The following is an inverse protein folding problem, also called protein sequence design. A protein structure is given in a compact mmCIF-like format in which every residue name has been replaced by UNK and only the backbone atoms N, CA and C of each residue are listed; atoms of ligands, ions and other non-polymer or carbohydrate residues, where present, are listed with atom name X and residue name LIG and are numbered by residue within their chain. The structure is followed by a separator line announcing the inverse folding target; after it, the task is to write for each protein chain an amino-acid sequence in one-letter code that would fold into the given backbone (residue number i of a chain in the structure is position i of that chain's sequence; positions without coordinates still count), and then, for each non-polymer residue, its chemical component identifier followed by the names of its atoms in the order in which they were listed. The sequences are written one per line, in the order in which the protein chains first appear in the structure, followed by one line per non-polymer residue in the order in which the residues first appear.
data_IF_560693060215
#
_entry.id   IF_560693060215
#
_cell.length_a   1.000
_cell.length_b   1.000
_cell.length_c   1.000
_cell.angle_alpha   90.00
_cell.angle_beta   90.00
_cell.angle_gamma   90.00
#
_symmetry.space_group_name_H-M   'P 1'
#
loop_
_entity.id
_entity.type
_entity.pdbx_description
1 polymer ?
#
# COMPACT_ATOMS: atom_id res chain seq x y z
N UNK A 1 -8.62 17.21 -5.54
CA UNK A 1 -7.76 16.38 -6.34
C UNK A 1 -6.33 16.16 -5.76
N UNK A 2 -5.91 15.11 -5.70
CA UNK A 2 -4.24 15.29 -5.39
C UNK A 2 -3.60 15.71 -6.97
N UNK A 3 -2.24 16.72 -6.37
CA UNK A 3 -1.26 17.13 -7.81
C UNK A 3 0.08 16.66 -7.66
N UNK A 4 0.80 16.04 -8.57
CA UNK A 4 1.62 15.71 -8.87
C UNK A 4 2.16 16.78 -9.33
N UNK A 5 3.47 17.02 -8.18
CA UNK A 5 4.77 18.09 -8.75
C UNK A 5 5.81 17.29 -9.80
N UNK A 6 6.33 18.07 -10.49
CA UNK A 6 6.86 17.15 -11.47
C UNK A 6 8.40 17.74 -11.55
N UNK A 7 9.67 16.78 -11.49
CA UNK A 7 11.05 17.49 -11.19
C UNK A 7 10.97 18.58 -11.70
N UNK A 8 10.77 19.14 -12.31
CA UNK A 8 11.39 20.57 -13.36
C UNK A 8 10.49 21.78 -12.36
N UNK A 9 9.21 21.34 -11.87
CA UNK A 9 8.33 21.93 -11.59
C UNK A 9 8.85 22.52 -10.15
N UNK A 10 9.33 21.14 -8.89
CA UNK A 10 9.99 21.71 -7.41
C UNK A 10 11.50 21.81 -7.83
N UNK A 11 12.26 22.07 -9.02
CA UNK A 11 13.43 22.60 -8.94
C UNK A 11 14.48 21.32 -8.39
N UNK A 12 13.84 20.31 -9.65
CA UNK A 12 15.21 18.80 -9.01
C UNK A 12 16.28 19.16 -9.71
N UNK A 13 17.27 18.72 -9.14
CA UNK A 13 18.92 18.27 -9.96
C UNK A 13 18.68 17.39 -10.83
N UNK A 14 19.17 17.07 -11.40
CA UNK A 14 19.59 15.93 -12.53
C UNK A 14 19.90 14.92 -11.33
N UNK A 15 19.74 13.67 -11.76
CA UNK A 15 20.00 12.54 -11.00
C UNK A 15 21.78 12.52 -11.51
N UNK A 16 23.01 11.86 -10.92
CA UNK A 16 23.96 11.26 -11.25
C UNK A 16 24.17 9.92 -11.94
N UNK A 17 23.21 9.08 -11.78
CA UNK A 17 22.99 8.07 -12.67
C UNK A 17 21.36 7.30 -11.88
N UNK A 18 21.06 6.64 -13.10
CA UNK A 18 19.88 6.36 -13.01
C UNK A 18 19.63 4.34 -13.14
N UNK A 19 19.24 3.64 -12.13
CA UNK A 19 19.24 2.28 -12.16
C UNK A 19 17.67 1.94 -12.46
N UNK A 20 17.55 1.35 -13.34
CA UNK A 20 16.26 0.87 -13.52
C UNK A 20 15.99 -0.73 -12.92
N UNK A 21 17.05 -1.40 -12.46
CA UNK A 21 16.89 -2.26 -11.73
C UNK A 21 15.95 -2.61 -10.77
N UNK A 22 15.08 -2.61 -10.95
CA UNK A 22 13.25 -2.92 -10.14
C UNK A 22 12.70 -3.64 -10.73
N UNK A 23 12.17 -4.38 -9.42
CA UNK A 23 10.95 -5.59 -9.98
C UNK A 23 10.08 -5.44 -9.20
N UNK A 24 9.34 -4.04 -9.07
CA UNK A 24 8.10 -3.68 -8.45
C UNK A 24 6.97 -5.02 -8.35
N UNK A 25 6.59 -5.72 -9.13
CA UNK A 25 5.68 -6.77 -9.08
C UNK A 25 5.33 -7.96 -8.50
N UNK A 26 7.03 -7.71 -7.52
CA UNK A 26 7.46 -8.88 -6.78
C UNK A 26 7.16 -8.18 -4.92
N UNK A 27 7.00 -6.88 -4.99
CA UNK A 27 6.30 -6.49 -3.67
C UNK A 27 5.24 -5.25 -3.58
N UNK A 28 5.69 -4.29 -4.17
CA UNK A 28 4.54 -3.12 -4.23
C UNK A 28 5.29 -1.56 -3.43
N UNK A 29 4.72 -1.22 -2.68
CA UNK A 29 5.41 0.41 -2.29
C UNK A 29 5.47 -0.07 -0.38
N UNK A 30 6.71 0.51 -0.79
CA UNK A 30 7.45 0.94 0.79
C UNK A 30 7.39 2.43 1.08
N UNK A 31 6.42 2.68 2.18
CA UNK A 31 5.74 3.71 3.28
C UNK A 31 7.28 4.01 3.75
N UNK A 32 7.37 5.44 3.61
CA UNK A 32 8.70 6.35 4.66
C UNK A 32 8.14 7.37 5.21
N UNK A 33 8.70 7.83 6.46
CA UNK A 33 8.16 9.57 6.75
C UNK A 33 9.93 10.05 6.12
N UNK A 34 9.40 11.19 6.41
CA UNK A 34 11.20 12.00 6.67
C UNK A 34 11.83 11.66 8.09
N UNK A 35 11.67 11.64 9.40
CA UNK A 35 12.15 11.27 10.74
C UNK A 35 11.75 12.08 11.60
N UNK A 36 12.27 12.28 13.29
CA UNK A 36 12.30 12.84 14.24
C UNK A 36 11.57 14.27 14.00
N UNK A 37 11.00 14.56 15.22
CA UNK A 37 10.03 15.85 15.04
C UNK A 37 8.82 15.91 13.97
N UNK A 38 8.95 17.70 14.11
CA UNK A 38 7.63 18.14 13.45
C UNK A 38 8.48 18.56 11.70
N UNK A 39 8.25 18.03 10.85
CA UNK A 39 8.79 18.34 9.80
C UNK A 39 7.53 18.84 8.77
N UNK A 40 6.41 18.65 8.32
CA UNK A 40 4.90 19.21 8.45
C UNK A 40 5.09 20.95 7.93
N UNK A 41 5.04 21.08 6.58
CA UNK A 41 5.26 22.64 6.54
C UNK A 41 3.63 23.55 6.78
N UNK A 42 3.60 24.58 7.21
CA UNK A 42 2.31 24.67 7.29
C UNK A 42 1.95 25.10 6.03
N UNK A 43 2.57 25.89 5.12
CA UNK A 43 2.54 26.36 3.66
C UNK A 43 3.03 25.38 2.79
N UNK A 44 2.36 25.20 2.05
CA UNK A 44 2.79 24.41 0.75
C UNK A 44 3.67 24.87 -0.24
N UNK A 45 3.48 26.22 -0.41
CA UNK A 45 5.07 26.74 -1.00
C UNK A 45 6.38 26.67 -0.42
N UNK A 46 6.47 26.14 0.22
CA UNK A 46 7.70 25.61 1.34
C UNK A 46 8.19 24.04 0.91
N UNK A 47 6.95 23.30 0.52
CA UNK A 47 7.27 21.96 0.33
C UNK A 47 8.29 21.46 -0.73
N UNK A 48 7.82 22.22 -2.13
CA UNK A 48 9.47 22.13 -2.81
C UNK A 48 10.88 22.65 -2.46
N UNK A 49 10.75 23.55 -1.24
CA UNK A 49 12.16 23.59 -0.96
C UNK A 49 13.12 22.46 0.09
N UNK A 50 11.58 21.91 1.01
CA UNK A 50 11.92 21.50 1.85
C UNK A 50 12.47 19.84 0.95
N UNK A 51 11.80 19.17 -0.33
CA UNK A 51 12.32 18.34 -1.09
C UNK A 51 13.27 18.43 -1.82
N UNK A 52 13.90 19.36 -2.04
CA UNK A 52 14.95 19.97 -2.87
C UNK A 52 16.47 19.36 -1.33
N UNK A 53 16.04 20.31 -0.10
CA UNK A 53 16.95 19.75 1.18
C UNK A 53 17.25 18.52 1.25
N UNK A 54 16.21 17.71 0.58
CA UNK A 54 16.23 15.91 1.08
C UNK A 54 17.05 15.66 0.00
N UNK A 55 17.08 16.16 -1.48
CA UNK A 55 17.51 15.74 -2.56
C UNK A 55 19.37 16.14 -1.69
N UNK A 56 19.04 17.30 -1.85
CA UNK A 56 20.52 17.91 -1.35
C UNK A 56 21.39 16.84 -0.86
N UNK A 57 20.56 16.84 0.73
CA UNK A 57 21.14 15.83 1.80
C UNK A 57 21.77 14.12 1.18
N UNK A 58 21.28 13.54 0.43
CA UNK A 58 21.17 12.88 -0.11
C UNK A 58 22.41 12.81 -1.35
N UNK A 59 22.58 13.87 -1.71
CA UNK A 59 23.39 13.57 -2.49
C UNK A 59 24.81 14.32 -2.69
N UNK A 60 24.65 15.12 -1.35
CA UNK A 60 25.70 15.82 -0.92
C UNK A 60 26.59 15.18 0.18
N UNK A 61 25.47 14.93 1.43
CA UNK A 61 25.95 14.28 2.14
C UNK A 61 26.24 12.73 2.35
N UNK A 62 25.38 12.14 1.71
CA UNK A 62 25.25 10.42 1.45
C UNK A 62 26.45 10.18 0.22
N UNK A 63 26.18 11.08 -0.37
CA UNK A 63 27.14 10.68 -2.21
C UNK A 63 26.13 9.92 -2.92
N UNK A 64 24.72 9.37 -2.47
CA UNK A 64 23.80 9.07 -3.52
C UNK A 64 23.17 9.70 -4.83
N UNK A 65 22.86 9.19 -6.17
CA UNK A 65 22.91 9.01 -7.01
C UNK A 65 21.44 10.23 -7.15
N UNK A 66 20.54 10.26 -6.26
CA UNK A 66 19.69 11.23 -5.73
C UNK A 66 19.02 10.70 -5.20
N UNK A 67 17.68 11.86 -5.07
CA UNK A 67 17.16 11.58 -3.81
C UNK A 67 16.80 10.24 -3.78
N UNK A 68 15.90 9.57 -2.36
CA UNK A 68 16.06 8.44 -2.60
C UNK A 68 14.82 7.63 -2.94
N UNK A 69 13.82 8.58 -2.85
CA UNK A 69 12.20 7.66 -2.90
C UNK A 69 11.42 8.33 -4.73
N UNK A 70 10.95 7.33 -4.57
CA UNK A 70 10.40 7.10 -6.37
C UNK A 70 9.01 8.70 -5.28
N UNK A 71 8.75 8.63 -4.72
CA UNK A 71 7.82 9.73 -4.50
C UNK A 71 7.71 10.58 -3.20
N UNK A 72 7.37 11.55 -3.21
CA UNK A 72 7.14 12.19 -1.57
C UNK A 72 5.82 13.10 -1.65
N UNK A 73 5.09 12.68 -0.67
CA UNK A 73 3.85 13.53 -0.53
C UNK A 73 3.83 14.72 0.52
N UNK A 74 3.20 15.89 0.45
CA UNK A 74 2.73 16.88 1.51
C UNK A 74 1.75 16.85 2.03
N UNK A 75 1.60 17.20 3.04
CA UNK A 75 0.22 17.25 3.95
C UNK A 75 -0.85 18.02 2.94
N UNK A 76 -0.26 18.67 2.03
CA UNK A 76 -1.40 19.76 1.58
C UNK A 76 -1.91 18.96 -0.17
N UNK A 77 -1.99 18.14 -0.32
CA UNK A 77 -2.33 17.17 -1.42
C UNK A 77 -1.30 16.91 -2.69
N UNK A 78 -0.63 17.26 -2.45
CA UNK A 78 0.94 16.72 -3.54
C UNK A 78 1.76 16.14 -3.13
N UNK A 79 2.28 15.50 -4.38
CA UNK A 79 2.81 14.37 -4.88
C UNK A 79 4.39 14.70 -5.37
N UNK A 80 5.08 15.04 -5.08
CA UNK A 80 6.62 15.31 -5.84
C UNK A 80 6.87 13.98 -6.36
N UNK A 81 7.49 14.03 -7.48
CA UNK A 81 8.32 13.43 -8.61
C UNK A 81 9.70 13.42 -7.43
N UNK A 82 9.89 12.20 -7.11
CA UNK A 82 11.21 11.73 -6.66
C UNK A 82 12.42 10.89 -7.77
N UNK A 83 12.41 10.03 -7.44
CA UNK A 83 13.15 8.82 -8.61
C UNK A 83 11.74 8.89 -9.73
N UNK A 84 10.70 8.32 -9.56
CA UNK A 84 9.74 8.24 -10.14
C UNK A 84 9.34 6.57 -10.49
N UNK A 85 8.31 5.79 -11.31
CA UNK A 85 8.17 5.06 -11.41
C UNK A 85 9.42 4.42 -12.75
N UNK A 86 9.86 3.06 -12.72
CA UNK A 86 10.58 1.97 -13.05
C UNK A 86 12.13 2.51 -13.20
N UNK A 87 12.45 3.22 -11.79
CA UNK A 87 13.65 3.94 -11.05
C UNK A 87 14.25 2.94 -10.11
N UNK A 88 14.69 2.30 -9.61
CA UNK A 88 15.11 1.54 -8.22
C UNK A 88 15.26 2.53 -7.70
N UNK A 89 14.95 2.79 -6.14
CA UNK A 89 14.76 3.53 -5.18
C UNK A 89 15.48 3.03 -3.90
N UNK A 90 16.18 3.78 -3.50
CA UNK A 90 17.50 4.00 -2.22
C UNK A 90 16.93 4.10 -0.76
N UNK A 91 15.45 3.50 -0.54
CA UNK A 91 15.41 3.85 0.54
C UNK A 91 14.19 3.37 1.45
N UNK A 92 14.83 1.67 0.79
CA UNK A 92 14.24 0.51 1.66
C UNK A 92 15.69 0.26 2.24
N UNK A 93 16.60 0.20 2.82
CA UNK A 93 17.53 -0.03 3.35
C UNK A 93 18.91 -1.19 2.78
N UNK A 94 17.86 -2.15 2.26
CA UNK A 94 17.91 -3.88 1.59
C UNK A 94 17.97 -3.74 0.49
N UNK A 95 18.68 -4.77 -0.09
CA UNK A 95 18.84 -4.91 -1.80
C UNK A 95 17.37 -5.46 -2.46
N UNK A 96 16.91 -6.43 -1.75
CA UNK A 96 15.40 -7.24 -2.11
C UNK A 96 14.23 -5.71 -1.86
N UNK A 97 14.33 -4.98 -1.19
CA UNK A 97 13.67 -3.91 -0.48
C UNK A 97 13.78 -2.71 -1.82
N UNK A 98 14.97 -2.35 -1.75
CA UNK A 98 15.16 -1.71 -3.19
C UNK A 98 14.99 -1.89 -4.27
N UNK A 99 15.13 -3.32 -4.66
CA UNK A 99 14.55 -4.17 -5.72
C UNK A 99 12.87 -4.33 -6.14
N UNK A 100 12.30 -5.01 -5.23
CA UNK A 100 11.05 -5.02 -5.44
C UNK A 100 10.13 -4.36 -4.57
N UNK A 101 10.81 -2.93 -4.34
CA UNK A 101 9.35 -1.90 -3.57
C UNK A 101 10.04 -0.56 -3.88
N UNK A 102 9.14 -0.15 -4.76
CA UNK A 102 8.84 1.81 -4.68
C UNK A 102 9.30 2.38 -3.00
N UNK A 103 9.62 3.45 -3.04
CA UNK A 103 9.36 3.93 -2.35
C UNK A 103 8.79 5.32 -2.15
N UNK A 104 7.68 5.18 -0.97
CA UNK A 104 6.88 6.78 -0.79
C UNK A 104 7.06 7.12 0.56
N UNK A 105 7.83 8.21 0.13
CA UNK A 105 7.77 9.54 1.92
C UNK A 105 7.04 10.66 2.21
N UNK A 106 6.14 10.33 2.57
CA UNK A 106 5.44 11.26 4.16
C UNK A 106 6.60 12.08 4.47
N UNK A 107 5.75 13.52 3.84
CA UNK A 107 6.93 15.09 4.48
C UNK A 107 6.17 15.11 5.90
N UNK A 108 6.36 14.17 6.82
CA UNK A 108 5.82 14.63 8.14
C UNK A 108 7.38 13.92 9.18
N UNK A 109 7.02 14.25 10.29
CA UNK A 109 7.84 13.32 11.16
C UNK A 109 6.85 12.66 12.29
N UNK A 110 7.46 12.22 13.56
CA UNK A 110 6.57 11.39 14.35
C UNK A 110 5.96 12.04 15.60
N UNK A 111 5.98 13.76 15.27
CA UNK A 111 5.71 15.05 16.24
C UNK A 111 4.21 15.09 15.66
N UNK A 112 4.15 15.00 13.99
CA UNK A 112 3.14 15.77 13.01
C UNK A 112 2.06 14.70 12.98
N UNK A 113 1.06 14.88 12.73
CA UNK A 113 -0.87 14.60 12.19
C UNK A 113 -0.09 14.01 11.01
N UNK A 114 -1.56 13.07 10.64
CA UNK A 114 -1.50 12.24 9.89
C UNK A 114 -2.46 12.75 8.77
N UNK A 115 -2.67 14.23 8.34
CA UNK A 115 -4.00 14.37 7.68
C UNK A 115 -4.56 14.11 6.83
N UNK A 116 -6.02 14.04 6.13
CA UNK A 116 -6.48 13.35 5.15
C UNK A 116 -5.93 13.67 3.96
N UNK A 117 -5.56 15.10 3.57
CA UNK A 117 -4.72 14.94 2.18
C UNK A 117 -3.71 14.32 2.10
N UNK A 118 -2.63 14.18 3.43
CA UNK A 118 -1.59 13.28 3.25
C UNK A 118 -1.88 11.87 2.52
N UNK A 119 -3.29 11.55 3.35
CA UNK A 119 -3.29 9.68 3.08
C UNK A 119 -3.80 9.53 1.26
N UNK A 120 -4.80 10.95 1.14
CA UNK A 120 -5.14 10.84 -0.24
C UNK A 120 -3.53 11.13 -1.51
N UNK A 121 -2.56 11.62 -1.34
CA UNK A 121 -1.96 11.65 -1.50
C UNK A 121 -0.77 10.55 -1.71
N UNK A 122 -1.06 9.97 -0.39
CA UNK A 122 0.00 8.43 -0.66
C UNK A 122 -1.14 7.68 -1.54
N UNK A 123 -2.25 7.54 -1.24
CA UNK A 123 -2.91 6.59 -2.62
C UNK A 123 -2.88 7.36 -3.96
N UNK A 124 -2.94 8.14 -4.26
CA UNK A 124 -2.93 8.72 -5.15
C UNK A 124 -1.40 7.99 -6.30
N UNK A 125 -0.27 8.38 -5.07
CA UNK A 125 1.06 7.66 -5.42
C UNK A 125 0.85 6.10 -5.80
N UNK A 126 0.39 5.75 -4.53
CA UNK A 126 0.49 4.06 -4.87
C UNK A 126 -0.38 3.67 -6.15
N UNK A 127 -1.64 4.03 -6.18
CA UNK A 127 -2.33 4.09 -7.90
C UNK A 127 -1.56 4.32 -9.07
N UNK A 128 -0.68 5.26 -9.07
CA UNK A 128 0.57 5.81 -10.11
C UNK A 128 0.87 4.74 -10.22
N UNK A 129 1.82 4.52 -9.34
CA UNK A 129 2.93 2.97 -8.84
C UNK A 129 2.51 1.88 -9.49
N UNK A 130 1.12 1.55 -9.15
CA UNK A 130 0.00 0.28 -9.64
C UNK A 130 0.12 0.41 -11.33
N UNK A 131 -0.15 1.91 -11.93
CA UNK A 131 -0.76 2.06 -13.26
C UNK A 131 -0.14 2.33 -14.14
N UNK A 132 1.23 2.46 -13.77
CA UNK A 132 2.44 2.86 -14.93
C UNK A 132 3.58 2.19 -14.53
N UNK A 133 3.78 2.37 -12.78
CA UNK A 133 4.84 1.70 -12.46
C UNK A 133 5.18 -0.09 -12.33
N UNK A 134 3.84 -0.93 -12.46
CA UNK A 134 3.70 -1.97 -12.49
C UNK A 134 3.86 -2.94 -10.97
N UNK A 135 3.92 -1.78 -10.23
CA UNK A 135 3.67 -2.07 -8.55
C UNK A 135 2.53 -3.31 -8.56
N UNK A 136 2.49 -4.46 -7.85
CA UNK A 136 1.85 -5.27 -6.80
C UNK A 136 1.18 -4.75 -5.78
N UNK A 137 0.35 -5.45 -5.32
CA UNK A 137 -0.74 -4.92 -4.47
C UNK A 137 0.07 -4.74 -3.07
N UNK A 138 1.11 -5.14 -2.53
CA UNK A 138 1.96 -5.12 -1.52
C UNK A 138 1.59 -3.23 -1.04
N UNK A 139 1.32 -3.46 0.53
CA UNK A 139 1.69 -2.07 1.04
C UNK A 139 2.82 -2.62 2.43
N UNK A 140 3.85 -1.60 2.39
CA UNK A 140 4.57 -2.20 3.91
C UNK A 140 5.28 -0.87 4.46
N UNK A 141 5.19 -1.00 5.63
CA UNK A 141 6.74 0.26 6.18
C UNK A 141 8.13 -0.17 6.27
N UNK A 142 8.82 0.95 6.05
CA UNK A 142 10.16 0.71 5.99
C UNK A 142 10.60 0.06 7.40
N UNK A 143 10.31 -0.38 8.27
CA UNK A 143 10.53 -1.59 9.63
C UNK A 143 10.01 -3.07 8.97
N UNK A 144 9.21 -2.90 8.12
CA UNK A 144 9.36 -4.37 7.82
C UNK A 144 10.40 -4.53 6.82
N UNK A 145 11.56 -3.97 6.42
CA UNK A 145 12.25 -4.32 5.78
C UNK A 145 13.86 -4.64 6.78
N UNK A 146 13.42 -3.70 7.56
CA UNK A 146 14.96 -2.96 8.48
C UNK A 146 14.03 -2.79 10.04
N UNK A 147 14.62 -3.12 10.99
CA UNK A 147 15.03 -2.32 12.65
C UNK A 147 15.15 -1.10 12.29
N UNK A 148 14.00 -0.21 12.31
CA UNK A 148 13.64 1.18 12.32
C UNK A 148 12.04 1.91 12.75
N UNK A 149 12.54 2.94 13.31
CA UNK A 149 10.89 4.10 13.63
C UNK A 149 10.65 4.06 12.16
N UNK A 150 10.56 4.48 11.00
CA UNK A 150 9.92 5.00 9.82
C UNK A 150 8.69 3.48 9.56
N UNK A 151 7.86 3.49 9.12
CA UNK A 151 7.28 5.33 8.67
C UNK A 151 6.76 5.89 9.52
N UNK A 152 7.11 5.98 11.46
CA UNK A 152 6.52 6.24 12.80
C UNK A 152 5.32 5.43 12.86
N UNK A 153 4.49 5.47 13.70
CA UNK A 153 3.35 4.81 14.72
C UNK A 153 2.05 4.91 13.55
N UNK A 154 1.94 6.45 13.31
CA UNK A 154 0.59 6.59 12.84
C UNK A 154 0.55 6.31 11.20
N UNK A 155 1.58 6.65 10.58
CA UNK A 155 1.56 6.18 9.32
C UNK A 155 1.38 4.24 9.00
N UNK A 156 1.80 3.93 10.11
CA UNK A 156 2.37 2.40 9.80
C UNK A 156 0.91 1.65 10.51
N UNK A 157 0.12 2.18 11.19
CA UNK A 157 -1.15 1.84 11.60
C UNK A 157 -1.75 2.20 10.26
N UNK A 158 -2.08 2.55 9.28
CA UNK A 158 -2.40 2.95 7.90
C UNK A 158 -2.22 2.00 7.02
N UNK A 159 -0.76 1.57 7.26
CA UNK A 159 -0.19 -0.04 6.24
C UNK A 159 -0.80 -1.23 6.82
N UNK A 160 -0.74 -1.47 8.25
CA UNK A 160 -1.03 -2.61 8.63
C UNK A 160 -2.83 -2.83 8.49
N UNK A 161 -3.65 -1.22 8.64
CA UNK A 161 -5.08 -1.00 8.58
C UNK A 161 -5.55 -1.40 6.86
N UNK A 162 -4.82 -1.24 6.05
CA UNK A 162 -4.97 -1.04 4.76
C UNK A 162 -5.40 0.19 4.33
N UNK A 163 -5.58 1.28 4.86
CA UNK A 163 -6.08 2.32 4.72
C UNK A 163 -5.02 2.99 3.52
N UNK A 164 -4.16 2.53 3.31
CA UNK A 164 -3.72 3.20 2.49
C UNK A 164 -3.75 2.61 0.83
N UNK A 165 -4.78 1.62 1.12
CA UNK A 165 -4.49 1.14 -0.39
C UNK A 165 -5.45 1.73 -1.19
N UNK A 166 -5.43 2.65 -2.56
CA UNK A 166 -5.75 2.97 -3.20
C UNK A 166 -7.22 1.82 -4.38
N UNK A 167 -7.93 2.00 -4.05
CA UNK A 167 -9.25 0.79 -3.98
C UNK A 167 -9.89 -0.16 -2.75
N UNK A 168 -9.07 0.25 -1.82
CA UNK A 168 -9.00 -0.79 -0.82
C UNK A 168 -9.11 -0.17 0.79
N UNK A 169 -10.28 -0.18 1.64
CA UNK A 169 -10.01 0.29 3.01
C UNK A 169 -10.51 -0.94 3.91
N UNK A 170 -9.34 -1.60 3.45
CA UNK A 170 -9.24 -3.08 4.01
C UNK A 170 -8.21 -3.61 4.76
N UNK A 171 -7.68 -3.49 5.77
CA UNK A 171 -6.78 -3.66 7.38
C UNK A 171 -8.36 -3.67 8.09
N UNK A 172 -8.08 -3.65 9.22
CA UNK A 172 -8.85 -3.61 10.26
C UNK A 172 -9.55 -2.60 10.63
N UNK A 173 -10.72 -2.15 9.53
CA UNK A 173 -11.48 -1.14 10.10
C UNK A 173 -12.89 -1.73 10.50
N UNK A 174 -13.88 -1.48 11.46
CA UNK A 174 -14.72 -1.86 11.71
C UNK A 174 -15.62 -2.49 10.44
N UNK A 175 -15.81 -3.80 10.43
CA UNK A 175 -16.70 -4.34 9.19
C UNK A 175 -17.66 -3.55 8.82
N UNK A 176 -18.20 -2.77 7.79
CA UNK A 176 -19.28 -2.06 7.37
C UNK A 176 -20.31 -3.77 8.40
N UNK A 177 -21.70 -2.73 8.49
CA UNK A 177 -22.70 -3.43 9.00
C UNK A 177 -23.08 -4.53 8.35
N UNK A 178 -23.23 -5.81 8.75
CA UNK A 178 -23.57 -7.17 7.95
C UNK A 178 -24.92 -6.46 7.32
N UNK A 179 -24.99 -6.88 5.82
CA UNK A 179 -26.01 -6.57 5.04
C UNK A 179 -27.29 -7.23 5.09
N UNK A 180 -27.36 -8.00 6.40
CA UNK A 180 -28.62 -9.06 6.25
C UNK A 180 -28.76 -10.46 5.29
N UNK A 181 -28.08 -10.42 4.29
CA UNK A 181 -28.14 -11.04 3.27
C UNK A 181 -27.09 -12.39 3.14
N UNK A 182 -27.19 -13.67 3.14
CA UNK A 182 -26.07 -14.66 2.76
C UNK A 182 -25.76 -14.35 1.60
N UNK A 183 -24.65 -14.72 1.67
CA UNK A 183 -23.77 -15.31 -0.19
C UNK A 183 -24.29 -16.81 -0.39
N UNK A 184 -24.43 -17.16 -1.17
CA UNK A 184 -24.16 -18.96 -1.29
C UNK A 184 -24.21 -19.19 -2.38
N UNK A 185 -23.78 -20.04 -2.98
CA UNK A 185 -24.04 -21.15 -4.03
C UNK A 185 -23.96 -22.59 -4.03
N UNK A 186 -24.86 -23.18 -4.56
CA UNK A 186 -26.05 -22.64 -5.69
C UNK A 186 -27.42 -22.16 -4.56
N UNK A 187 -28.66 -21.30 -5.17
CA UNK A 187 -28.32 -20.49 -6.51
C UNK A 187 -26.91 -19.30 -6.45
N UNK A 188 -26.54 -18.53 -7.67
CA UNK A 188 -26.16 -17.78 -7.57
C UNK A 188 -26.57 -16.48 -7.00
N UNK A 189 -26.21 -15.69 -5.97
CA UNK A 189 -26.76 -14.79 -4.77
C UNK A 189 -25.69 -13.37 -5.92
N UNK A 190 -27.25 -12.27 -6.22
CA UNK A 190 -26.58 -11.00 -6.68
C UNK A 190 -26.93 -10.31 -5.23
N UNK A 191 -26.28 -9.27 -5.17
CA UNK A 191 -26.18 -8.28 -4.26
C UNK A 191 -25.53 -7.30 -4.41
N UNK A 192 -25.80 -6.22 -4.35
CA UNK A 192 -24.85 -4.86 -4.20
C UNK A 192 -23.65 -5.51 -2.88
N UNK A 193 -23.66 -5.46 -2.26
CA UNK A 193 -22.93 -6.25 -1.07
C UNK A 193 -21.77 -7.41 -1.68
N UNK A 194 -22.26 -7.96 -2.58
CA UNK A 194 -21.30 -8.94 -3.54
C UNK A 194 -20.23 -8.61 -3.76
N UNK A 195 -20.47 -7.70 -4.50
CA UNK A 195 -19.10 -6.85 -5.22
C UNK A 195 -18.07 -5.87 -3.93
N UNK A 196 -18.83 -5.77 -2.74
CA UNK A 196 -18.19 -4.87 -1.55
C UNK A 196 -17.41 -5.67 -1.08
N UNK A 197 -17.63 -7.66 -0.97
CA UNK A 197 -17.01 -8.56 -0.43
C UNK A 197 -16.08 -8.62 -1.53
N UNK A 198 -16.26 -8.98 -2.56
CA UNK A 198 -15.23 -9.52 -3.98
C UNK A 198 -14.08 -8.39 -3.78
N UNK A 199 -14.62 -7.33 -3.72
CA UNK A 199 -13.15 -6.13 -3.65
C UNK A 199 -12.84 -6.29 -2.42
N UNK A 200 -13.07 -6.91 -0.99
CA UNK A 200 -12.54 -6.83 0.00
C UNK A 200 -11.54 -7.76 -0.02
N UNK A 201 -12.14 -9.14 -0.57
CA UNK A 201 -11.16 -10.21 -0.99
C UNK A 201 -9.99 -9.91 -1.86
N UNK A 202 -10.20 -9.22 -2.69
CA UNK A 202 -9.48 -8.89 -4.22
C UNK A 202 -8.43 -7.97 -3.37
N UNK A 203 -8.63 -7.03 -2.71
CA UNK A 203 -7.99 -6.54 -1.81
C UNK A 203 -6.66 -6.73 -0.78
N UNK A 204 -7.33 -8.09 0.10
CA UNK A 204 -6.87 -9.02 0.63
C UNK A 204 -5.68 -10.34 0.16
N UNK A 205 -5.51 -9.85 -1.04
CA UNK A 205 -4.83 -10.72 -2.54
C UNK A 205 -5.24 -12.01 -2.50
N UNK A 206 -6.84 -11.89 -2.36
CA UNK A 206 -7.08 -13.12 -2.71
C UNK A 206 -7.36 -12.94 -4.27
N UNK A 207 -7.49 -13.64 -5.35
CA UNK A 207 -7.46 -14.01 -6.61
C UNK A 207 -9.30 -14.54 -6.62
N UNK A 208 -9.65 -13.13 -7.55
CA UNK A 208 -10.87 -13.31 -7.49
C UNK A 208 -11.48 -12.19 -8.58
N UNK A 209 -13.36 -12.74 -9.33
CA UNK A 209 -13.69 -11.84 -10.01
C UNK A 209 -14.46 -10.83 -9.23
N UNK A 210 -14.57 -9.64 -9.49
CA UNK A 210 -15.38 -8.56 -9.17
C UNK A 210 -16.58 -8.28 -9.89
N UNK A 211 -17.53 -9.20 -10.28
CA UNK A 211 -18.97 -9.24 -11.19
C UNK A 211 -19.94 -8.99 -10.24
N UNK A 212 -20.00 -8.96 -9.16
CA UNK A 212 -21.12 -8.60 -8.18
C UNK A 212 -22.27 -9.75 -7.78
N UNK A 213 -21.38 -10.93 -8.57
CA UNK A 213 -22.06 -12.03 -8.42
C UNK A 213 -21.71 -13.51 -7.55
N UNK A 214 -22.14 -13.98 -6.48
CA UNK A 214 -21.79 -14.97 -6.02
C UNK A 214 -22.16 -16.15 -6.39
N UNK A 215 -20.99 -16.44 -7.38
CA UNK A 215 -21.11 -17.97 -8.16
C UNK A 215 -20.05 -18.83 -7.95
N UNK A 216 -19.72 -19.89 -8.50
CA UNK A 216 -18.38 -21.01 -8.19
C UNK A 216 -17.34 -20.39 -7.79
N UNK A 217 -16.54 -19.34 -8.39
CA UNK A 217 -15.38 -18.86 -8.18
C UNK A 217 -15.34 -18.25 -6.70
N UNK A 218 -16.77 -17.17 -6.25
CA UNK A 218 -16.71 -16.39 -5.15
C UNK A 218 -16.48 -17.71 -3.68
N UNK A 219 -17.39 -18.94 -4.02
CA UNK A 219 -17.57 -19.87 -3.12
C UNK A 219 -16.42 -20.39 -2.81
N UNK A 220 -15.26 -20.23 -3.51
CA UNK A 220 -13.92 -21.64 -3.94
C UNK A 220 -12.83 -20.73 -2.77
N UNK A 221 -12.91 -19.29 -2.80
CA UNK A 221 -12.26 -18.00 -2.22
C UNK A 221 -13.07 -18.13 -0.89
N UNK A 222 -14.35 -18.04 -0.92
CA UNK A 222 -14.85 -18.19 0.48
C UNK A 222 -14.70 -19.55 1.20
N UNK A 223 -14.55 -20.19 0.65
CA UNK A 223 -13.94 -21.84 1.29
C UNK A 223 -12.56 -21.97 2.13
N UNK A 224 -11.84 -21.31 0.94
CA UNK A 224 -10.14 -20.98 1.78
C UNK A 224 -9.99 -20.34 2.18
N UNK A 225 -10.95 -19.00 2.28
CA UNK A 225 -10.44 -17.96 3.12
C UNK A 225 -11.25 -17.85 4.82
N UNK A 226 -12.17 -18.90 4.84
CA UNK A 226 -12.94 -19.93 6.36
C UNK A 226 -11.85 -20.26 6.64
N UNK A 227 -11.02 -21.28 6.36
CA UNK A 227 -10.40 -22.40 6.40
C UNK A 227 -8.80 -21.49 7.32
N UNK A 228 -8.80 -20.69 5.78
CA UNK A 228 -7.31 -19.88 6.63
C UNK A 228 -7.77 -19.38 8.00
N UNK A 229 -8.60 -18.63 8.36
CA UNK A 229 -8.95 -17.58 9.45
C UNK A 229 -9.81 -18.63 10.51
N UNK A 230 -10.17 -19.85 10.27
CA UNK A 230 -10.75 -20.91 10.88
C UNK A 230 -12.04 -20.68 11.47
N UNK A 231 -12.64 -20.31 10.77
CA UNK A 231 -14.44 -20.03 10.54
C UNK A 231 -14.90 -21.09 10.33
N UNK A 232 -16.46 -21.40 10.55
CA UNK A 232 -17.02 -22.00 9.64
C UNK A 232 -16.43 -22.16 8.60
N UNK A 233 -16.71 -23.59 8.13
CA UNK A 233 -16.37 -23.66 6.34
C UNK A 233 -17.33 -24.42 5.37
N UNK A 234 -17.88 -23.02 5.40
CA UNK A 234 -19.57 -23.85 4.58
C UNK A 234 -19.86 -23.16 3.30
N UNK A 235 -18.65 -22.20 3.00
CA UNK A 235 -19.05 -21.78 1.82
C UNK A 235 -19.78 -20.44 1.65
N UNK A 236 -20.46 -20.44 2.31
CA UNK A 236 -21.50 -19.20 2.74
C UNK A 236 -21.01 -17.96 3.87
N UNK A 237 -20.62 -16.63 2.88
CA UNK A 237 -20.53 -15.47 3.31
C UNK A 237 -22.14 -15.02 4.62
N UNK A 238 -21.29 -14.94 5.19
CA UNK A 238 -22.08 -15.06 6.55
C UNK A 238 -21.95 -13.72 7.51
N UNK A 239 -22.91 -13.28 8.68
CA UNK A 239 -22.17 -12.24 9.51
C UNK A 239 -20.71 -12.46 9.94
N UNK A 240 -20.39 -13.43 10.40
CA UNK A 240 -18.97 -13.99 10.90
C UNK A 240 -17.80 -13.68 9.62
N UNK A 241 -18.07 -14.73 8.22
CA UNK A 241 -16.96 -14.40 7.04
C UNK A 241 -16.91 -13.23 7.00
N UNK A 242 -18.56 -12.58 6.70
CA UNK A 242 -18.36 -10.56 6.51
C UNK A 242 -17.20 -10.05 7.30
N UNK A 243 -17.57 -10.13 8.79
CA UNK A 243 -16.69 -9.46 9.53
C UNK A 243 -15.38 -9.92 9.97
N UNK A 244 -14.75 -11.00 9.27
CA UNK A 244 -13.44 -11.35 9.05
C UNK A 244 -13.02 -11.14 8.07
N UNK A 245 -13.64 -10.69 6.92
CA UNK A 245 -12.96 -9.71 5.62
C UNK A 245 -12.52 -8.82 6.05
N UNK A 246 -12.95 -7.99 7.13
CA UNK A 246 -12.56 -6.76 7.26
C UNK A 246 -11.24 -6.92 8.53
N UNK A 247 -11.51 -7.29 9.45
CA UNK A 247 -11.11 -7.45 10.95
C UNK A 247 -10.16 -8.77 10.75
N UNK A 248 -9.52 -9.32 10.25
CA UNK A 248 -8.75 -10.66 10.55
C UNK A 248 -7.84 -10.02 9.64
N UNK A 249 -6.85 -10.05 10.55
CA UNK A 249 -5.01 -10.01 9.90
C UNK A 249 -4.90 -10.24 8.49
N UNK A 250 -4.02 -9.23 7.81
CA UNK A 250 -3.97 -10.15 6.29
C UNK A 250 -2.41 -10.59 6.10
N UNK A 251 -2.96 -11.67 4.98
CA UNK A 251 -1.92 -12.62 5.13
C UNK A 251 -0.57 -12.38 4.78
N UNK A 252 0.44 -13.02 5.72
CA UNK A 252 1.88 -12.43 4.88
C UNK A 252 2.30 -13.62 3.79
N UNK A 253 2.85 -13.09 3.23
CA UNK A 253 3.45 -14.01 1.99
C UNK A 253 3.98 -14.85 2.09
N UNK A 254 4.50 -15.28 3.44
CA UNK A 254 4.78 -16.69 3.91
C UNK A 254 4.21 -17.34 4.11
N UNK A 255 3.07 -17.67 4.22
CA UNK A 255 1.71 -18.30 4.25
C UNK A 255 1.56 -19.26 2.76
N UNK A 256 1.83 -18.72 1.86
CA UNK A 256 1.46 -19.30 0.66
C UNK A 256 2.42 -19.72 0.20
N UNK A 257 3.86 -20.12 0.41
CA UNK A 257 4.95 -20.98 0.38
C UNK A 257 4.74 -22.46 0.96
N UNK A 258 3.99 -22.21 2.03
CA UNK A 258 3.86 -23.56 2.88
C UNK A 258 2.64 -24.12 2.08
N UNK A 259 1.36 -23.31 1.45
CA UNK A 259 0.39 -24.65 1.18
C UNK A 259 0.79 -25.38 -0.18
N UNK A 260 1.42 -24.92 -1.07
CA UNK A 260 1.78 -25.50 -2.21
C UNK A 260 2.91 -26.36 -2.28
N UNK A 261 3.81 -26.31 -1.10
CA UNK A 261 4.69 -27.28 -0.63
C UNK A 261 4.15 -29.02 0.15
N UNK A 262 2.43 -28.76 0.50
CA UNK A 262 1.95 -29.82 1.06
C UNK A 262 0.83 -30.07 -0.05
N UNK A 263 0.84 -29.62 -0.60
CA UNK A 263 -0.13 -30.74 -1.97
C UNK A 263 0.81 -31.21 -3.04
N UNK A 264 1.74 -31.21 -2.48
CA UNK A 264 3.01 -31.89 -3.52
C UNK A 264 3.64 -33.21 -2.98
N UNK A 265 2.76 -34.45 -2.29
CA UNK A 265 3.10 -35.15 -1.39
C UNK A 265 2.04 -36.00 -1.11
#
# INVERSE_FOLDING_TARGET
MTTFVSRASWGARAPRNVSNNITPQNGGVTVHYVGSGNVARPDHSQCAAQVRGIQNGHMDGNGWADIAYTYLVCIHDYVFHGRGPNVRTAANGTNPGNQNWYGVCALIGDADTVPEGLVAGIKSAIADLRGVGSAANGINGHRDHLATSCPGSRLYALVQDGSLNPGGGGGPSPAPAWPGVYFRYPPVTTHSSVRTWQQQMLSRGWSIAVDGAYGPGSKEVCLAFQREKGLGVDGVVGPATWAAAWTAPLTRVEALTRQTLAASR
#
